data_IF_394715485333
#
_entry.id   IF_394715485333
#
_cell.length_a   1.000
_cell.length_b   1.000
_cell.length_c   1.000
_cell.angle_alpha   90.00
_cell.angle_beta   90.00
_cell.angle_gamma   90.00
#
_symmetry.space_group_name_H-M   'P 1'
#
loop_
_entity.id
_entity.type
_entity.pdbx_description
1 polymer ?
#
# COMPACT_ATOMS: atom_id res chain seq x y z
N UNK A 1 -11.39 -1.89 14.04
CA UNK A 1 -11.12 -2.89 13.00
C UNK A 1 -10.94 -2.93 11.73
N UNK A 2 -11.91 -2.41 11.14
CA UNK A 2 -12.05 -2.50 9.37
C UNK A 2 -10.45 -2.00 9.00
N UNK A 3 -9.92 -0.83 9.74
CA UNK A 3 -8.45 -0.22 8.99
C UNK A 3 -7.63 -0.93 9.76
N UNK A 4 -7.34 -1.94 10.26
CA UNK A 4 -6.76 -3.17 10.49
C UNK A 4 -6.88 -4.09 9.33
N UNK A 5 -7.77 -4.70 8.29
CA UNK A 5 -7.92 -5.60 7.29
C UNK A 5 -7.38 -4.80 6.31
N UNK A 6 -7.91 -3.57 6.29
CA UNK A 6 -7.71 -2.57 4.61
C UNK A 6 -6.29 -2.62 4.46
N UNK A 7 -5.20 -2.12 5.60
CA UNK A 7 -4.19 -1.59 6.01
C UNK A 7 -3.08 -2.93 5.51
N UNK A 8 -3.71 -3.93 5.89
CA UNK A 8 -3.05 -5.19 5.68
C UNK A 8 -3.00 -5.79 4.62
N UNK A 9 -4.61 -5.87 3.78
CA UNK A 9 -4.54 -5.87 2.51
C UNK A 9 -3.54 -5.07 1.14
N UNK A 10 -3.61 -3.70 2.01
CA UNK A 10 -2.65 -3.05 0.74
C UNK A 10 -1.04 -3.58 1.43
N UNK A 11 -0.85 -3.69 2.64
CA UNK A 11 0.41 -3.96 2.66
C UNK A 11 0.90 -5.10 2.03
N UNK A 12 -0.32 -6.15 2.65
CA UNK A 12 -0.12 -7.66 1.57
C UNK A 12 0.01 -7.57 -0.03
N UNK A 13 -0.70 -6.59 -0.67
CA UNK A 13 -0.81 -6.07 -2.09
C UNK A 13 0.93 -5.27 -2.51
N UNK A 14 1.16 -4.61 -1.73
CA UNK A 14 2.69 -3.73 -2.22
C UNK A 14 3.62 -5.00 -1.86
N UNK A 15 3.11 -5.76 -0.72
CA UNK A 15 4.45 -6.84 -0.73
C UNK A 15 4.54 -7.75 -1.85
N UNK A 16 3.48 -8.49 -2.27
CA UNK A 16 3.57 -8.71 -3.50
C UNK A 16 4.18 -8.75 -4.82
N UNK A 17 3.68 -7.58 -4.76
CA UNK A 17 4.21 -6.59 -6.23
C UNK A 17 5.71 -6.74 -6.14
N UNK A 18 6.23 -6.09 -4.87
CA UNK A 18 7.81 -6.28 -4.44
C UNK A 18 8.69 -7.80 -4.88
N UNK A 19 7.92 -8.79 -4.20
CA UNK A 19 8.22 -9.76 -4.05
C UNK A 19 8.18 -10.61 -5.57
N UNK A 20 7.58 -9.97 -6.00
CA UNK A 20 7.50 -10.59 -8.02
C UNK A 20 8.40 -9.96 -8.68
N UNK A 21 8.49 -8.39 -8.29
CA UNK A 21 9.53 -7.72 -9.13
C UNK A 21 10.79 -7.99 -8.57
N UNK A 22 10.88 -9.06 -7.58
CA UNK A 22 12.12 -9.59 -7.13
C UNK A 22 12.83 -10.72 -7.60
N UNK A 23 11.72 -11.58 -7.50
CA UNK A 23 11.73 -13.06 -8.19
C UNK A 23 12.64 -12.75 -9.84
N UNK A 24 12.21 -11.98 -10.53
CA UNK A 24 12.76 -11.26 -11.34
C UNK A 24 14.40 -11.05 -11.81
N UNK A 25 14.48 -10.29 -10.42
CA UNK A 25 16.04 -9.95 -10.37
C UNK A 25 16.90 -11.17 -9.66
N UNK A 26 17.27 -11.74 -10.45
CA UNK A 26 18.23 -12.72 -10.56
C UNK A 26 19.86 -12.28 -9.44
N UNK A 27 19.70 -12.72 -8.61
CA UNK A 27 20.67 -12.63 -7.79
C UNK A 27 22.08 -13.03 -7.89
N UNK A 28 22.66 -12.37 -9.23
CA UNK A 28 23.66 -13.52 -10.10
C UNK A 28 25.09 -12.86 -9.26
N UNK A 29 25.49 -12.22 -7.87
CA UNK A 29 26.34 -12.10 -6.98
C UNK A 29 26.61 -12.24 -5.62
N UNK A 30 26.98 -12.97 -5.82
CA UNK A 30 28.02 -13.33 -4.02
C UNK A 30 29.18 -12.15 -3.05
N UNK A 31 28.79 -11.09 -3.38
CA UNK A 31 29.01 -10.02 -2.99
C UNK A 31 28.14 -9.10 -2.11
N UNK A 32 28.86 -8.82 -1.27
CA UNK A 32 28.10 -8.08 -0.13
C UNK A 32 27.22 -6.93 -1.05
N UNK A 33 28.29 -6.20 -1.89
CA UNK A 33 27.94 -4.65 -2.27
C UNK A 33 26.93 -5.28 -3.43
N UNK A 34 26.20 -6.63 -3.79
CA UNK A 34 25.09 -6.64 -4.67
C UNK A 34 24.07 -6.79 -3.72
N UNK A 35 24.13 -7.48 -2.61
CA UNK A 35 23.01 -7.56 -1.84
C UNK A 35 22.53 -6.19 -1.76
N UNK A 36 23.05 -5.30 -1.23
CA UNK A 36 22.91 -4.17 -0.89
C UNK A 36 22.17 -3.14 -1.95
N UNK A 37 22.44 -2.98 -3.00
CA UNK A 37 22.19 -2.47 -4.42
C UNK A 37 20.56 -3.29 -4.00
N UNK A 38 20.72 -4.27 -4.19
CA UNK A 38 18.90 -5.29 -4.88
C UNK A 38 18.21 -4.70 -3.47
N UNK A 39 18.45 -4.95 -2.13
CA UNK A 39 17.83 -4.53 -1.25
C UNK A 39 17.54 -2.75 -1.39
N UNK A 40 18.51 -2.28 -2.07
CA UNK A 40 18.14 -0.45 -2.10
C UNK A 40 16.82 -0.31 -3.21
N UNK A 41 17.08 -1.15 -4.33
CA UNK A 41 16.07 -0.95 -5.00
C UNK A 41 14.27 -2.10 -4.65
N UNK A 42 14.66 -2.77 -3.93
CA UNK A 42 13.03 -3.40 -3.59
C UNK A 42 12.93 -2.20 -2.58
N UNK A 43 13.70 -2.03 -2.13
CA UNK A 43 13.00 -0.44 -0.90
C UNK A 43 12.51 0.88 -1.27
N UNK A 44 13.25 1.10 -2.33
CA UNK A 44 12.40 1.80 -3.49
C UNK A 44 11.02 1.85 -3.91
N UNK A 45 10.90 0.36 -4.69
CA UNK A 45 9.72 0.05 -5.41
C UNK A 45 8.82 -0.24 -4.37
N UNK A 46 9.00 -0.89 -3.10
CA UNK A 46 7.96 -1.17 -1.89
C UNK A 46 7.48 0.25 -1.39
N UNK A 47 8.36 1.50 -1.46
CA UNK A 47 7.96 2.60 -1.00
C UNK A 47 7.20 3.05 -1.92
N UNK A 48 7.31 3.22 -3.38
CA UNK A 48 6.52 3.57 -4.44
C UNK A 48 5.22 3.39 -4.32
N UNK A 49 5.29 1.41 -4.39
CA UNK A 49 3.84 0.94 -4.45
C UNK A 49 3.28 1.82 -2.93
N UNK A 50 3.82 1.74 -2.11
CA UNK A 50 2.86 2.19 -0.98
C UNK A 50 2.42 3.75 -0.59
N UNK A 51 3.52 4.30 -1.58
CA UNK A 51 2.70 5.54 -1.51
C UNK A 51 1.27 5.61 -2.63
N UNK A 52 1.23 4.95 -3.57
CA UNK A 52 0.38 5.16 -4.38
C UNK A 52 -1.06 4.66 -3.78
N UNK A 53 -0.51 3.45 -2.81
CA UNK A 53 -2.17 2.46 -2.52
C UNK A 53 -2.86 3.41 -1.43
N UNK A 54 -1.57 4.14 -0.74
CA UNK A 54 -2.41 4.68 0.65
C UNK A 54 -3.36 5.86 -0.41
N UNK A 55 -2.79 6.79 -1.31
CA UNK A 55 -4.27 7.78 -1.38
C UNK A 55 -5.49 7.28 -2.27
N UNK A 56 -5.33 6.43 -2.76
CA UNK A 56 -6.17 5.23 -3.88
C UNK A 56 -6.73 4.83 -2.91
N UNK A 57 -6.81 3.85 -1.51
CA UNK A 57 -7.45 3.57 -0.41
C UNK A 57 -8.26 4.53 0.10
N UNK A 58 -7.68 6.29 0.24
CA UNK A 58 -8.17 7.19 0.68
C UNK A 58 -9.77 7.92 -0.10
N UNK A 59 -9.19 7.80 -1.57
CA UNK A 59 -10.52 8.20 -1.85
C UNK A 59 -11.52 6.90 -2.44
N UNK A 60 -11.13 5.89 -2.51
CA UNK A 60 -12.21 5.12 -2.04
C UNK A 60 -13.29 5.10 -1.27
N UNK A 61 -12.20 5.42 0.29
CA UNK A 61 -13.21 5.53 1.30
C UNK A 61 -13.94 6.73 1.26
N UNK A 62 -13.23 8.24 1.19
CA UNK A 62 -13.97 9.40 1.09
C UNK A 62 -15.47 9.34 0.77
N UNK A 63 -15.78 9.17 -0.41
CA UNK A 63 -17.66 9.07 -0.36
C UNK A 63 -18.59 8.37 0.25
N UNK A 64 -17.72 7.18 1.13
CA UNK A 64 -18.52 6.65 2.43
C UNK A 64 -18.52 7.67 3.30
N UNK A 65 -17.60 8.08 3.76
CA UNK A 65 -17.14 9.49 5.18
C UNK A 65 -18.24 10.53 4.56
N UNK A 66 -18.45 11.08 3.26
CA UNK A 66 -19.34 12.18 3.19
C UNK A 66 -20.81 11.20 3.47
N UNK A 67 -20.93 10.14 2.91
CA UNK A 67 -22.65 9.49 3.12
C UNK A 67 -22.48 9.15 4.73
N UNK A 68 -21.43 8.83 5.61
CA UNK A 68 -21.65 8.56 7.11
C UNK A 68 -22.25 10.36 7.50
N UNK A 69 -21.00 11.14 7.15
CA UNK A 69 -21.44 12.36 7.94
C UNK A 69 -22.46 13.09 7.32
N UNK A 70 -23.01 12.84 6.30
CA UNK A 70 -24.32 13.49 5.49
C UNK A 70 -25.80 12.99 6.46
N UNK A 71 -25.20 11.55 6.32
CA UNK A 71 -26.56 10.81 6.79
C UNK A 71 -26.89 10.99 7.93
N UNK A 72 -26.07 11.17 9.17
CA UNK A 72 -26.08 11.54 10.45
C UNK A 72 -26.81 13.51 10.23
N UNK A 73 -26.24 14.20 9.75
CA UNK A 73 -26.66 15.62 9.48
C UNK A 73 -27.93 15.48 9.08
N UNK A 74 -28.76 14.59 8.43
CA UNK A 74 -29.79 14.60 7.70
C UNK A 74 -30.79 14.13 8.89
N UNK A 75 -29.85 13.13 9.71
CA UNK A 75 -30.63 12.61 10.65
C UNK A 75 -31.10 13.90 11.87
N UNK A 76 -30.09 14.67 12.18
CA UNK A 76 -30.05 15.57 13.42
C UNK A 76 -31.09 16.79 12.61
N UNK A 77 -30.68 17.41 11.59
CA UNK A 77 -31.06 18.43 11.11
C UNK A 77 -33.07 18.08 10.80
N UNK A 78 -33.59 16.66 10.59
CA UNK A 78 -34.72 16.41 10.06
C UNK A 78 -35.31 16.69 11.55
#
# INVERSE_FOLDING_TARGET
MKNFVVKTIANAGALAVAVWLLDKITLTGTSTGKKVGTLLVVALVFGLVNFLVKPVVKVLTFPLFILTLGLITLVVNA
#
